data_IF_951193504108
#
_entry.id   IF_951193504108
#
_cell.length_a   1.000
_cell.length_b   1.000
_cell.length_c   1.000
_cell.angle_alpha   90.00
_cell.angle_beta   90.00
_cell.angle_gamma   90.00
#
_symmetry.space_group_name_H-M   'P 1'
#
loop_
_entity.id
_entity.type
_entity.pdbx_description
1 polymer ?
#
# COMPACT_ATOMS: atom_id res chain seq x y z
N UNK A 1 13.07 8.15 25.79
CA UNK A 1 12.47 7.81 24.45
C UNK A 1 13.27 7.91 23.50
N UNK A 2 13.52 6.61 22.73
CA UNK A 2 14.73 6.65 21.87
C UNK A 2 14.65 7.10 20.34
N UNK A 3 15.69 8.11 20.03
CA UNK A 3 15.08 8.83 19.12
C UNK A 3 15.29 8.45 17.77
N UNK A 4 16.08 6.84 17.70
CA UNK A 4 16.65 6.52 16.63
C UNK A 4 16.00 4.98 16.31
N UNK A 5 14.74 5.74 15.78
CA UNK A 5 13.48 4.41 16.06
C UNK A 5 13.75 4.28 14.05
N UNK A 6 14.92 3.99 13.78
CA UNK A 6 15.14 3.38 12.29
C UNK A 6 13.88 2.92 11.42
N UNK A 7 12.90 4.03 10.83
CA UNK A 7 12.36 3.64 10.15
C UNK A 7 12.84 2.81 8.68
N UNK A 8 12.77 1.21 8.16
CA UNK A 8 13.02 0.23 7.37
C UNK A 8 13.03 1.14 5.54
N UNK A 9 13.70 1.59 5.08
CA UNK A 9 13.59 2.26 3.73
C UNK A 9 11.91 1.55 3.09
N UNK A 10 12.15 0.34 2.93
CA UNK A 10 11.04 -0.26 2.13
C UNK A 10 9.51 0.12 2.83
N UNK A 11 9.35 0.88 4.10
CA UNK A 11 8.53 1.50 4.66
C UNK A 11 8.12 2.95 3.63
N UNK A 12 9.48 3.60 3.42
CA UNK A 12 9.66 4.90 2.72
C UNK A 12 9.26 4.72 1.43
N UNK A 13 9.19 3.21 0.46
CA UNK A 13 8.80 3.05 -0.71
C UNK A 13 7.69 2.79 -0.88
N UNK A 14 7.06 1.91 0.26
CA UNK A 14 6.09 1.79 0.50
C UNK A 14 5.07 3.23 0.03
N UNK A 15 4.81 3.97 0.59
CA UNK A 15 4.45 5.53 0.96
C UNK A 15 4.60 6.07 -0.97
N UNK A 16 5.89 5.58 -1.13
CA UNK A 16 5.52 6.11 -2.42
C UNK A 16 5.04 6.00 -3.78
N UNK A 17 4.51 5.03 -3.40
CA UNK A 17 3.90 3.41 -4.25
C UNK A 17 2.43 3.65 -3.68
N UNK A 18 1.80 4.52 -2.48
CA UNK A 18 0.53 5.01 -2.22
C UNK A 18 0.64 6.07 -2.77
N UNK A 19 1.57 7.48 -3.13
CA UNK A 19 1.44 8.63 -3.45
C UNK A 19 0.99 8.10 -5.19
N UNK A 20 1.63 7.50 -5.52
CA UNK A 20 1.71 7.10 -6.88
C UNK A 20 0.61 6.55 -7.56
N UNK A 21 -0.26 5.71 -6.88
CA UNK A 21 -1.75 5.40 -6.67
C UNK A 21 -2.85 6.44 -6.23
N UNK A 22 -2.53 7.85 -6.06
CA UNK A 22 -3.16 8.50 -5.33
C UNK A 22 -3.26 9.69 -6.67
N UNK A 23 -2.20 10.15 -7.33
CA UNK A 23 -1.75 10.58 -8.37
C UNK A 23 -2.44 10.19 -9.63
N UNK A 24 -2.36 8.69 -9.77
CA UNK A 24 -3.20 7.73 -10.59
C UNK A 24 -4.56 7.37 -10.85
N UNK A 25 -5.36 7.36 -9.47
CA UNK A 25 -6.60 7.48 -9.13
C UNK A 25 -7.27 8.75 -9.41
N UNK A 26 -6.79 9.98 -9.40
CA UNK A 26 -7.09 11.69 -9.49
C UNK A 26 -7.64 11.47 -11.19
N UNK A 27 -6.02 11.42 -12.37
CA UNK A 27 -6.37 11.30 -13.52
C UNK A 27 -7.54 10.43 -14.08
N UNK A 28 -7.84 8.88 -13.20
CA UNK A 28 -9.48 8.40 -13.65
C UNK A 28 -10.26 8.66 -13.46
N UNK A 29 -10.39 8.99 -12.21
CA UNK A 29 -11.83 9.78 -11.83
C UNK A 29 -12.28 11.21 -12.88
N UNK A 30 -10.54 11.83 -13.36
CA UNK A 30 -10.92 12.92 -14.19
C UNK A 30 -11.24 12.41 -15.39
N UNK A 31 -11.53 11.37 -16.02
CA UNK A 31 -12.02 10.49 -17.33
C UNK A 31 -11.18 10.22 -18.47
N UNK A 32 -9.96 10.07 -17.74
CA UNK A 32 -8.71 9.46 -18.55
C UNK A 32 -9.18 7.88 -19.46
N UNK A 33 -8.79 7.54 -20.27
CA UNK A 33 -9.02 6.03 -20.82
C UNK A 33 -7.84 5.05 -19.45
N UNK A 34 -8.84 4.36 -19.07
CA UNK A 34 -8.50 3.23 -18.12
C UNK A 34 -7.18 2.35 -18.48
N UNK A 35 -6.33 2.24 -18.56
CA UNK A 35 -4.96 1.43 -17.95
C UNK A 35 -4.57 2.18 -16.83
N UNK A 36 -5.07 2.59 -15.64
CA UNK A 36 -4.76 3.34 -14.54
C UNK A 36 -3.72 2.35 -14.04
N UNK A 37 -2.41 2.49 -13.87
CA UNK A 37 -1.71 1.53 -13.15
C UNK A 37 -1.47 1.69 -11.81
N UNK A 38 -3.09 2.68 -11.42
CA UNK A 38 -2.95 2.69 -9.39
C UNK A 38 -3.25 1.66 -8.97
N UNK A 39 -4.54 0.47 -9.34
CA UNK A 39 -4.12 -0.60 -8.75
C UNK A 39 -3.01 -1.10 -8.53
N UNK A 40 -2.14 -1.30 -9.24
CA UNK A 40 -0.75 -2.08 -8.78
C UNK A 40 0.65 -1.48 -8.08
N UNK A 41 0.20 0.05 -7.88
CA UNK A 41 0.98 0.72 -7.19
C UNK A 41 0.63 0.80 -5.96
N UNK A 42 -0.93 0.73 -5.60
CA UNK A 42 -1.63 0.02 -4.07
C UNK A 42 -1.13 -0.92 -3.64
N UNK A 43 -1.03 -2.46 -4.42
CA UNK A 43 -0.27 -3.25 -3.93
C UNK A 43 0.97 -3.70 -4.01
N UNK A 44 1.45 -3.00 -4.70
CA UNK A 44 2.84 -2.40 -4.37
C UNK A 44 2.98 -2.15 -3.16
N UNK A 45 2.72 -0.75 -2.50
CA UNK A 45 2.54 -0.38 -1.34
C UNK A 45 2.09 -0.97 -0.52
N UNK A 46 0.99 -2.29 0.01
CA UNK A 46 1.05 -3.23 0.91
C UNK A 46 1.25 -4.10 0.80
N UNK A 47 2.42 -4.66 -0.13
CA UNK A 47 3.03 -5.94 -0.47
C UNK A 47 4.53 -5.47 0.26
N UNK A 48 4.89 -4.39 0.24
CA UNK A 48 6.18 -3.92 0.60
C UNK A 48 6.21 -3.47 2.07
N UNK A 49 5.02 -3.01 2.49
CA UNK A 49 4.34 -2.17 3.74
C UNK A 49 4.77 -3.96 4.89
N UNK A 50 4.30 -5.20 4.03
CA UNK A 50 3.89 -6.04 5.07
C UNK A 50 5.23 -7.07 5.27
N UNK A 51 5.94 -6.77 4.13
CA UNK A 51 7.50 -7.53 3.75
C UNK A 51 8.46 -6.45 5.16
N UNK A 52 8.13 -5.18 5.45
CA UNK A 52 8.52 -4.60 6.33
C UNK A 52 8.55 -5.27 7.94
N UNK A 53 7.26 -5.92 8.23
CA UNK A 53 7.39 -6.70 9.30
C UNK A 53 8.12 -8.06 9.80
N UNK A 54 9.10 -8.31 8.73
CA UNK A 54 10.09 -9.49 8.92
C UNK A 54 11.15 -8.63 9.15
N UNK A 55 11.32 -7.59 8.98
CA UNK A 55 12.50 -6.34 9.06
C UNK A 55 12.78 -5.96 10.69
N UNK A 56 11.70 -6.08 11.62
CA UNK A 56 11.66 -5.58 12.70
C UNK A 56 10.47 -6.29 13.65
N UNK A 57 11.04 -6.24 14.88
CA UNK A 57 9.99 -6.35 16.44
C UNK A 57 9.11 -5.10 16.11
N UNK A 58 9.49 -3.74 16.17
CA UNK A 58 9.22 -2.96 16.62
C UNK A 58 7.72 -2.38 15.95
N UNK A 59 6.90 -1.94 17.54
CA UNK A 59 5.55 -1.74 17.08
C UNK A 59 5.24 -0.49 16.39
N UNK A 60 5.79 0.37 16.51
CA UNK A 60 5.93 1.92 15.60
C UNK A 60 5.23 1.47 14.22
N UNK A 61 6.61 0.46 13.58
CA UNK A 61 6.38 0.23 12.51
C UNK A 61 5.04 -1.07 12.14
N UNK A 62 5.00 -1.57 12.74
CA UNK A 62 3.32 -2.24 12.85
C UNK A 62 2.19 -1.16 12.58
N UNK A 63 2.16 -0.21 13.41
CA UNK A 63 1.64 0.23 13.31
C UNK A 63 1.49 1.36 12.05
N UNK A 64 2.36 1.76 11.44
CA UNK A 64 2.49 2.54 9.83
C UNK A 64 1.97 1.11 9.02
N UNK A 65 2.71 -0.12 9.01
CA UNK A 65 2.15 -0.60 8.14
C UNK A 65 0.59 -1.16 8.20
N UNK A 66 -0.27 -1.22 9.29
CA UNK A 66 -1.55 -0.63 9.72
C UNK A 66 -1.63 0.05 8.53
N UNK A 67 -1.10 1.44 8.63
CA UNK A 67 -2.44 2.56 8.01
C UNK A 67 -2.22 2.16 6.41
N UNK A 68 -0.68 2.16 5.57
CA UNK A 68 -0.91 1.88 4.69
C UNK A 68 -1.39 0.83 3.80
N UNK A 69 -1.79 -0.50 4.82
CA UNK A 69 -2.48 -1.58 4.06
C UNK A 69 -4.22 -0.75 4.22
N UNK A 70 -4.41 -0.18 5.53
CA UNK A 70 -5.80 0.89 4.60
C UNK A 70 -6.20 1.30 4.03
N UNK A 71 -4.72 2.74 3.75
CA UNK A 71 -4.97 3.14 2.62
C UNK A 71 -4.79 2.90 1.12
N UNK A 72 -4.12 1.59 0.93
CA UNK A 72 -4.31 0.61 0.33
C UNK A 72 -5.60 0.11 -0.33
N UNK A 73 -6.28 -0.46 0.90
CA UNK A 73 -7.58 -0.58 0.76
C UNK A 73 -8.66 0.57 0.21
N UNK A 74 -8.80 1.85 0.79
CA UNK A 74 -9.46 2.78 0.60
C UNK A 74 -8.96 3.08 -1.12
N UNK A 75 -8.09 3.00 -1.36
CA UNK A 75 -7.65 3.12 -2.97
C UNK A 75 -8.32 2.22 -3.56
N UNK A 76 -8.30 0.98 -3.41
CA UNK A 76 -8.93 0.09 -3.81
C UNK A 76 -9.91 -0.18 -4.23
N UNK A 77 -10.95 0.54 -2.86
CA UNK A 77 -12.44 1.16 -3.08
C UNK A 77 -12.68 2.12 -3.79
N UNK A 78 -12.08 3.24 -4.27
CA UNK A 78 -12.05 4.42 -4.61
C UNK A 78 -11.89 3.96 -6.40
N UNK A 79 -11.44 2.84 -6.61
CA UNK A 79 -11.49 2.14 -7.87
C UNK A 79 -12.14 1.29 -8.28
N UNK A 80 -13.25 1.31 -7.04
CA UNK A 80 -14.52 0.84 -7.62
C UNK A 80 -14.98 -0.89 -7.16
N UNK A 81 -13.54 -1.62 -6.48
CA UNK A 81 -13.42 -2.51 -6.15
C UNK A 81 -14.54 -2.70 -4.85
N UNK A 82 -15.09 -3.67 -4.45
CA UNK A 82 -15.62 -4.32 -3.16
C UNK A 82 -14.66 -4.64 -2.09
N UNK A 83 -15.42 -3.98 -1.09
CA UNK A 83 -14.71 -4.41 0.53
C UNK A 83 -14.00 -5.99 0.56
N UNK A 84 -14.45 -6.56 0.08
CA UNK A 84 -14.26 -7.77 -0.05
C UNK A 84 -13.03 -8.25 -1.03
N UNK A 85 -13.37 -7.63 -1.83
CA UNK A 85 -11.80 -7.98 -2.96
C UNK A 85 -11.09 -6.85 -2.77
N UNK A 86 -11.30 -6.10 -2.08
CA UNK A 86 -9.86 -5.01 -1.43
C UNK A 86 -9.25 -5.80 -0.99
N UNK A 87 -10.01 -6.05 0.67
CA UNK A 87 -9.18 -6.61 1.56
C UNK A 87 -8.57 -8.04 1.27
N UNK A 88 -9.35 -8.87 0.45
CA UNK A 88 -8.27 -10.25 -0.03
C UNK A 88 -7.03 -9.40 -1.04
N UNK A 89 -6.94 -8.88 -1.83
CA UNK A 89 -6.30 -8.49 -2.44
C UNK A 89 -5.08 -7.55 -1.69
N UNK A 90 -5.33 -6.68 -1.02
CA UNK A 90 -4.09 -6.54 0.41
C UNK A 90 -3.42 -7.65 0.74
N UNK A 91 -4.49 -8.36 1.72
CA UNK A 91 -3.84 -9.19 1.87
C UNK A 91 -2.78 -10.06 1.60
N UNK A 92 -3.38 -10.94 0.09
CA UNK A 92 -2.29 -11.66 -0.29
C UNK A 92 -1.19 -10.75 -1.46
N UNK A 93 -1.57 -9.48 -1.23
CA UNK A 93 -0.40 -8.40 -2.54
C UNK A 93 1.12 -8.97 -2.38
N UNK A 94 1.78 -9.57 -1.06
CA UNK A 94 2.84 -10.00 -1.01
C UNK A 94 2.90 -11.15 -1.62
N UNK A 95 2.19 -11.85 -1.26
CA UNK A 95 2.16 -13.56 -2.06
C UNK A 95 2.47 -13.38 -3.15
N UNK A 96 1.72 -12.62 -3.67
CA UNK A 96 1.16 -12.60 -5.11
C UNK A 96 2.60 -11.55 -6.46
N UNK A 97 2.80 -10.81 -5.78
CA UNK A 97 3.78 -10.12 -5.89
C UNK A 97 5.28 -10.71 -5.87
N UNK A 98 5.56 -11.81 -5.44
CA UNK A 98 6.84 -12.55 -5.18
C UNK A 98 7.81 -11.66 -4.03
N UNK A 99 7.45 -10.68 -3.44
CA UNK A 99 7.95 -9.62 -2.19
C UNK A 99 8.25 -10.25 -0.70
#
# INVERSE_FOLDING_TARGET
IDLDEHIPPVVADSIRDLATSVSRLDRHLGGAPVRSTAREAALRAAAKATAALEETSNLSVSVIVGQIRSTATDLLLGLGMTNDEALNQVRSARERLGL
#
